data_IF_074139176540
#
_entry.id   IF_074139176540
#
_cell.length_a   1.000
_cell.length_b   1.000
_cell.length_c   1.000
_cell.angle_alpha   90.00
_cell.angle_beta   90.00
_cell.angle_gamma   90.00
#
_symmetry.space_group_name_H-M   'P 1'
#
loop_
_entity.id
_entity.type
_entity.pdbx_description
1 polymer ?
#
# COMPACT_ATOMS: atom_id res chain seq x y z
N UNK A 1 30.60 13.50 6.72
CA UNK A 1 30.89 11.52 5.78
C UNK A 1 29.67 10.78 6.60
N UNK A 2 28.82 10.90 7.60
CA UNK A 2 27.96 10.14 8.19
C UNK A 2 26.34 9.83 8.14
N UNK A 3 25.53 10.82 7.36
CA UNK A 3 24.54 10.68 6.98
C UNK A 3 24.30 9.51 5.69
N UNK A 4 24.91 8.93 5.43
CA UNK A 4 24.75 8.49 3.92
C UNK A 4 24.84 6.63 4.84
N UNK A 5 25.66 6.35 5.81
CA UNK A 5 25.37 5.16 6.19
C UNK A 5 24.28 5.01 7.05
N UNK A 6 23.83 5.79 7.67
CA UNK A 6 22.31 5.31 8.52
C UNK A 6 21.67 5.04 7.80
N UNK A 7 21.03 5.18 6.45
CA UNK A 7 20.35 5.50 5.27
C UNK A 7 20.32 3.70 4.95
N UNK A 8 21.81 3.20 4.76
CA UNK A 8 21.59 2.22 4.09
C UNK A 8 21.49 0.88 4.95
N UNK A 9 21.63 1.14 6.44
CA UNK A 9 21.53 0.47 7.72
C UNK A 9 20.02 0.37 7.65
N UNK A 10 19.30 1.13 7.88
CA UNK A 10 17.76 1.06 7.83
C UNK A 10 16.23 0.41 6.78
N UNK A 11 17.44 0.64 5.75
CA UNK A 11 16.56 -0.29 4.47
C UNK A 11 17.22 -1.62 4.38
N UNK A 12 18.77 -2.01 5.26
CA UNK A 12 19.18 -3.80 5.19
C UNK A 12 18.46 -4.03 5.99
N UNK A 13 18.26 -3.57 6.88
CA UNK A 13 17.52 -4.25 8.24
C UNK A 13 15.61 -4.57 8.49
N UNK A 14 15.51 -3.82 6.98
CA UNK A 14 13.67 -3.99 6.92
C UNK A 14 13.19 -5.48 6.61
N UNK A 15 12.28 -5.96 7.19
CA UNK A 15 12.02 -7.12 7.57
C UNK A 15 11.20 -7.39 6.14
N UNK A 16 10.13 -6.05 5.62
CA UNK A 16 9.30 -5.46 4.54
C UNK A 16 9.71 -4.84 3.45
N UNK A 17 9.73 -4.43 2.70
CA UNK A 17 9.92 -3.58 1.62
C UNK A 17 8.73 -3.86 0.55
N UNK A 18 8.37 -2.58 -0.09
CA UNK A 18 7.36 -1.92 -1.32
C UNK A 18 7.61 -0.51 -1.81
N UNK A 19 7.89 -0.36 -3.13
CA UNK A 19 7.80 0.32 -3.71
C UNK A 19 8.10 1.71 -2.90
N UNK A 20 9.67 1.29 -2.29
CA UNK A 20 10.62 2.48 -1.68
C UNK A 20 10.28 3.02 0.09
N UNK A 21 8.92 2.02 0.54
CA UNK A 21 8.59 2.19 1.73
C UNK A 21 9.25 0.75 2.46
N UNK A 22 10.10 0.89 3.52
CA UNK A 22 10.48 -0.01 4.11
C UNK A 22 10.44 -0.05 5.88
N UNK A 23 10.15 -1.50 6.24
CA UNK A 23 9.51 -1.79 7.52
C UNK A 23 10.63 -2.36 8.01
N UNK A 24 10.56 -2.20 9.44
CA UNK A 24 11.94 -2.47 10.26
C UNK A 24 10.87 -3.07 11.51
N UNK A 25 10.87 -4.52 12.11
CA UNK A 25 9.94 -5.19 12.91
C UNK A 25 10.92 -4.70 14.29
N UNK A 26 11.76 -4.82 14.30
CA UNK A 26 12.67 -4.87 15.50
C UNK A 26 13.33 -2.93 15.67
N UNK A 27 13.12 -2.62 14.84
CA UNK A 27 13.08 -1.02 15.64
C UNK A 27 11.63 -0.06 15.43
N UNK A 28 10.49 -1.06 15.27
CA UNK A 28 9.46 -0.17 15.21
C UNK A 28 9.29 0.96 14.05
N UNK A 29 9.83 0.52 13.04
CA UNK A 29 10.20 2.27 11.73
C UNK A 29 10.03 1.70 10.49
N UNK A 30 9.04 2.31 10.10
CA UNK A 30 8.75 3.11 8.67
C UNK A 30 9.69 3.97 7.70
N UNK A 31 10.39 3.21 7.11
CA UNK A 31 11.71 3.91 6.14
C UNK A 31 11.06 4.41 4.96
N UNK A 32 10.63 5.23 4.34
CA UNK A 32 10.46 5.93 3.12
C UNK A 32 11.46 6.89 2.15
N UNK A 33 11.75 6.10 1.23
CA UNK A 33 12.75 6.73 -0.01
C UNK A 33 12.11 7.63 -0.72
N UNK A 34 11.64 8.61 -1.43
CA UNK A 34 11.46 8.91 -2.74
C UNK A 34 12.26 9.18 -3.57
N UNK A 35 11.14 8.91 -4.98
CA UNK A 35 11.99 8.12 -5.96
C UNK A 35 12.28 9.81 -6.93
N UNK A 36 11.50 10.88 -6.61
CA UNK A 36 12.04 12.22 -7.81
C UNK A 36 13.23 13.03 -7.03
N UNK A 37 14.20 13.19 -8.13
CA UNK A 37 15.23 14.08 -7.75
C UNK A 37 14.83 15.27 -7.33
N UNK A 38 13.41 15.75 -7.75
CA UNK A 38 13.13 17.21 -7.76
C UNK A 38 12.68 17.75 -6.57
N UNK A 39 11.90 16.61 -5.77
CA UNK A 39 12.28 16.95 -4.36
C UNK A 39 13.03 16.55 -3.56
N UNK A 40 14.60 17.52 -3.71
CA UNK A 40 15.85 16.79 -2.55
C UNK A 40 15.59 15.87 -1.86
N UNK A 41 15.49 14.90 -2.22
CA UNK A 41 16.18 13.46 -0.80
C UNK A 41 15.54 13.36 -0.04
N UNK A 42 14.12 13.76 0.04
CA UNK A 42 13.98 14.11 1.85
C UNK A 42 13.12 12.50 2.35
N UNK A 43 14.46 11.70 2.62
CA UNK A 43 13.55 10.30 3.24
C UNK A 43 13.25 10.66 4.38
N UNK A 44 12.30 10.29 4.63
CA UNK A 44 11.15 10.44 6.07
C UNK A 44 11.46 8.75 7.10
N UNK A 45 11.99 9.12 8.33
CA UNK A 45 11.36 8.21 9.13
C UNK A 45 10.53 8.05 9.85
N UNK A 46 9.46 7.51 9.66
CA UNK A 46 8.25 6.94 11.20
C UNK A 46 8.25 6.31 11.97
N UNK A 47 7.81 6.39 13.30
CA UNK A 47 7.66 5.54 14.02
C UNK A 47 6.52 4.50 13.29
N UNK A 48 6.27 2.97 14.12
CA UNK A 48 5.17 2.13 13.71
C UNK A 48 3.90 3.40 14.57
N UNK A 49 4.18 3.63 16.04
CA UNK A 49 3.05 4.45 16.32
C UNK A 49 2.53 5.75 16.05
N UNK A 50 3.38 6.52 14.76
CA UNK A 50 2.68 7.82 13.61
C UNK A 50 2.05 7.09 12.99
N UNK A 51 2.12 5.26 12.34
CA UNK A 51 0.83 5.20 11.66
C UNK A 51 -0.48 5.78 12.14
N UNK A 52 -1.51 6.00 11.89
CA UNK A 52 -2.55 6.42 11.91
C UNK A 52 -3.85 6.09 11.43
N UNK A 53 -3.56 5.74 9.92
CA UNK A 53 -4.71 4.58 9.63
C UNK A 53 -3.80 4.22 7.77
N UNK A 54 -4.67 3.39 7.07
CA UNK A 54 -3.97 3.43 5.65
C UNK A 54 -5.50 2.93 5.06
N UNK A 55 -5.63 3.27 3.55
CA UNK A 55 -6.42 3.20 3.08
C UNK A 55 -5.79 2.73 1.58
N UNK A 56 -6.77 1.51 0.73
CA UNK A 56 -6.24 1.40 -0.77
C UNK A 56 -7.35 1.86 -1.64
N UNK A 57 -6.20 1.92 -2.76
CA UNK A 57 -7.11 2.87 -4.18
C UNK A 57 -6.71 1.76 -5.31
N UNK A 58 -7.67 1.32 -6.00
CA UNK A 58 -7.59 0.73 -7.10
C UNK A 58 -9.27 1.39 -8.34
N UNK A 59 -8.27 1.41 -9.45
CA UNK A 59 -9.32 2.03 -10.67
C UNK A 59 -9.04 0.80 -11.80
N UNK A 60 -10.30 0.56 -12.00
CA UNK A 60 -10.27 -0.48 -12.94
C UNK A 60 -10.86 -0.02 -14.02
N UNK A 61 -10.85 -0.64 -15.16
CA UNK A 61 -11.56 -0.20 -16.48
C UNK A 61 -12.09 -1.16 -17.01
N UNK A 62 -13.09 -1.06 -17.79
CA UNK A 62 -13.90 -2.13 -18.72
C UNK A 62 -13.57 -2.18 -20.20
N UNK A 63 -12.92 -2.94 -20.91
CA UNK A 63 -13.04 -2.72 -22.49
C UNK A 63 -14.02 -3.72 -22.62
N UNK A 64 -15.07 -3.14 -23.52
CA UNK A 64 -16.29 -3.44 -24.09
C UNK A 64 -15.48 -3.51 -25.34
N UNK A 65 -15.28 -4.75 -26.03
CA UNK A 65 -14.52 -4.73 -27.97
C UNK A 65 -15.83 -4.13 -28.28
N UNK A 66 -16.00 -2.80 -28.94
CA UNK A 66 -16.55 -2.29 -29.94
C UNK A 66 -16.35 -0.63 -29.57
N UNK A 67 -15.49 -0.14 -29.82
CA UNK A 67 -15.29 1.29 -29.24
C UNK A 67 -16.37 2.00 -28.05
N UNK A 68 -16.48 1.66 -26.77
CA UNK A 68 -16.42 2.10 -25.76
C UNK A 68 -15.44 1.51 -24.48
N UNK A 69 -14.60 2.51 -23.56
CA UNK A 69 -13.85 2.18 -22.76
C UNK A 69 -14.92 3.47 -21.42
N UNK A 70 -15.21 2.06 -20.81
CA UNK A 70 -16.09 2.14 -19.63
C UNK A 70 -15.09 2.31 -18.56
N UNK A 71 -15.01 3.13 -17.82
CA UNK A 71 -14.35 3.44 -16.23
C UNK A 71 -15.36 2.93 -15.29
N UNK A 72 -15.17 2.25 -14.38
CA UNK A 72 -15.83 2.19 -13.49
C UNK A 72 -14.80 2.50 -12.35
N UNK A 73 -15.20 3.74 -11.16
CA UNK A 73 -14.58 3.65 -9.81
C UNK A 73 -14.56 2.12 -8.47
N UNK A 74 -13.99 1.40 -9.03
CA UNK A 74 -14.72 0.51 -8.14
C UNK A 74 -13.83 1.20 -6.70
N UNK A 75 -15.22 1.67 -5.67
CA UNK A 75 -14.31 2.14 -4.77
C UNK A 75 -14.89 0.44 -3.45
N UNK A 76 -14.54 -0.74 -3.85
CA UNK A 76 -14.60 -1.91 -3.07
C UNK A 76 -13.79 -2.71 -2.34
N UNK A 77 -14.27 -2.40 -1.23
CA UNK A 77 -13.11 -3.75 -0.46
C UNK A 77 -12.88 -5.20 -0.84
N UNK A 78 -11.56 -5.19 -0.62
CA UNK A 78 -11.25 -7.50 -1.61
C UNK A 78 -11.92 -7.86 -0.69
N UNK A 79 -12.67 -8.31 -1.45
CA UNK A 79 -13.54 -9.52 -1.30
C UNK A 79 -12.26 -10.99 -0.92
N UNK A 80 -11.84 -11.43 -0.15
CA UNK A 80 -10.89 -12.61 0.15
C UNK A 80 -9.83 -12.57 -0.70
N UNK A 81 -9.08 -13.14 -0.19
CA UNK A 81 -7.86 -14.20 -0.70
C UNK A 81 -7.52 -14.61 -2.13
N UNK A 82 -9.18 -14.71 -2.82
CA UNK A 82 -9.21 -14.84 -4.55
C UNK A 82 -9.55 -13.03 -4.88
N UNK A 83 -9.02 -12.04 -4.62
CA UNK A 83 -8.72 -10.84 -5.28
C UNK A 83 -10.26 -10.23 -6.32
N UNK A 84 -10.82 -10.84 -5.44
CA UNK A 84 -12.35 -10.34 -5.97
C UNK A 84 -12.85 -8.68 -5.77
N UNK A 85 -12.78 -8.01 -6.99
CA UNK A 85 -12.94 -6.62 -6.71
C UNK A 85 -14.73 -6.38 -7.11
N UNK A 86 -15.38 -6.45 -5.96
CA UNK A 86 -16.75 -6.69 -6.32
C UNK A 86 -17.11 -4.91 -6.22
N UNK A 87 -17.33 -4.91 -7.64
CA UNK A 87 -17.70 -3.75 -8.26
C UNK A 87 -19.24 -3.91 -8.88
N UNK A 88 -20.19 -3.39 -8.65
CA UNK A 88 -21.71 -3.52 -9.75
C UNK A 88 -21.61 -3.45 -10.95
N UNK A 89 -22.09 -4.49 -11.75
CA UNK A 89 -22.33 -4.52 -12.89
C UNK A 89 -20.89 -5.23 -13.81
N UNK A 90 -21.49 -6.66 -13.85
CA UNK A 90 -20.76 -7.29 -15.07
C UNK A 90 -21.68 -8.51 -15.69
N UNK A 91 -21.98 -7.60 -16.83
CA UNK A 91 -22.67 -7.55 -18.00
C UNK A 91 -21.88 -7.95 -19.15
N UNK A 92 -21.17 -9.16 -19.41
CA UNK A 92 -20.70 -8.97 -21.09
C UNK A 92 -19.00 -9.42 -20.36
N UNK A 93 -18.68 -10.09 -21.75
CA UNK A 93 -17.13 -10.93 -21.81
C UNK A 93 -16.13 -9.77 -21.78
N UNK A 94 -16.12 -9.04 -20.93
CA UNK A 94 -15.33 -7.30 -21.08
C UNK A 94 -13.96 -8.02 -20.56
N UNK A 95 -12.59 -7.89 -21.30
CA UNK A 95 -11.52 -7.53 -20.31
C UNK A 95 -11.36 -6.44 -19.41
N UNK A 96 -10.77 -7.29 -17.97
CA UNK A 96 -11.03 -6.03 -16.87
C UNK A 96 -9.15 -5.94 -17.14
N UNK A 97 -9.20 -4.73 -16.44
CA UNK A 97 -7.59 -4.05 -16.52
C UNK A 97 -7.78 -3.20 -15.35
N UNK A 98 -6.76 -2.66 -14.55
CA UNK A 98 -6.89 -1.96 -13.71
C UNK A 98 -5.58 -0.90 -14.36
N UNK A 99 -5.80 0.36 -14.09
CA UNK A 99 -4.55 1.45 -13.90
C UNK A 99 -4.01 1.93 -12.92
N UNK A 100 -4.43 2.06 -12.02
CA UNK A 100 -4.25 1.88 -10.33
C UNK A 100 -4.16 0.81 -9.69
N UNK A 101 -3.73 0.93 -9.02
CA UNK A 101 -3.54 -0.21 -7.23
C UNK A 101 -2.28 0.61 -6.58
N UNK A 102 -2.92 0.92 -5.48
CA UNK A 102 -1.96 1.52 -4.38
C UNK A 102 -2.27 1.63 -3.02
N UNK A 103 -2.07 1.49 -2.17
CA UNK A 103 -2.13 2.27 -0.71
C UNK A 103 -1.52 3.11 -0.43
N UNK A 104 -2.81 3.84 0.66
CA UNK A 104 -2.04 5.26 1.05
C UNK A 104 -1.86 5.28 2.52
N UNK A 105 -0.72 5.40 3.06
CA UNK A 105 -0.76 5.46 4.35
C UNK A 105 -0.75 6.74 5.11
N UNK A 106 -1.14 6.97 6.19
CA UNK A 106 -1.42 8.17 6.54
C UNK A 106 -0.99 8.27 8.30
N UNK A 107 0.01 9.60 8.36
CA UNK A 107 0.29 9.51 9.79
C UNK A 107 -0.15 10.55 10.86
N UNK A 108 -0.23 10.40 11.92
CA UNK A 108 -0.23 11.53 13.05
C UNK A 108 -0.05 12.80 12.49
N UNK A 109 0.68 13.03 12.10
CA UNK A 109 1.10 14.35 11.78
C UNK A 109 0.69 14.99 10.58
N UNK A 110 -0.65 14.38 9.74
CA UNK A 110 -1.46 14.58 8.93
C UNK A 110 -0.91 14.67 7.48
N UNK A 111 0.52 13.89 7.48
CA UNK A 111 1.39 13.63 6.07
C UNK A 111 1.16 11.93 5.76
N UNK A 112 1.24 12.07 4.38
CA UNK A 112 0.78 10.59 3.92
C UNK A 112 1.51 10.23 3.13
N UNK A 113 1.65 8.71 2.58
CA UNK A 113 2.58 8.49 1.14
C UNK A 113 2.12 7.30 0.56
N UNK A 114 2.34 7.51 -0.20
CA UNK A 114 1.64 6.82 -1.51
C UNK A 114 2.50 5.59 -1.88
N UNK A 115 1.95 4.11 -1.76
CA UNK A 115 2.94 2.75 -1.77
C UNK A 115 1.83 2.56 -3.52
N UNK A 116 3.17 2.44 -4.53
CA UNK A 116 2.34 1.69 -5.61
C UNK A 116 2.64 1.06 -6.24
N UNK A 117 1.71 -0.08 -6.80
CA UNK A 117 1.64 -1.35 -6.71
C UNK A 117 1.34 -1.83 -8.02
N UNK A 118 0.57 -1.10 -8.55
CA UNK A 118 0.14 -0.84 -9.94
C UNK A 118 0.11 0.53 -10.67
N UNK A 119 1.07 1.18 -11.72
CA UNK A 119 0.70 2.10 -12.43
C UNK A 119 0.55 1.98 -13.47
N UNK A 120 -0.45 2.20 -14.27
CA UNK A 120 -0.49 2.05 -16.17
C UNK A 120 -1.39 0.87 -16.22
N UNK A 121 -1.68 0.71 -17.46
CA UNK A 121 -2.86 -0.38 -17.40
C UNK A 121 -2.02 -1.89 -17.65
N UNK A 122 -2.60 -2.77 -16.61
CA UNK A 122 -2.33 -4.11 -16.54
C UNK A 122 -3.92 -5.11 -16.53
N UNK A 123 -4.03 -5.72 -17.16
CA UNK A 123 -5.06 -7.11 -17.18
C UNK A 123 -4.50 -7.67 -15.84
N UNK A 124 -6.43 -7.78 -15.54
CA UNK A 124 -6.78 -8.65 -13.71
C UNK A 124 -6.18 -10.09 -14.46
N UNK A 125 -6.62 -10.76 -15.39
CA UNK A 125 -5.86 -11.85 -15.29
C UNK A 125 -4.31 -12.11 -15.59
N UNK A 126 -3.71 -11.37 -15.83
CA UNK A 126 -2.13 -11.31 -16.07
C UNK A 126 -1.43 -11.86 -14.65
N UNK A 127 -0.83 -12.28 -14.71
CA UNK A 127 0.45 -13.02 -13.48
C UNK A 127 1.15 -11.98 -12.89
N UNK A 128 1.09 -10.40 -13.59
CA UNK A 128 1.66 -9.65 -12.87
C UNK A 128 0.89 -8.81 -12.42
N UNK A 129 -0.32 -8.96 -12.53
CA UNK A 129 -1.59 -8.35 -11.32
C UNK A 129 -1.73 -9.09 -10.44
N UNK A 130 -1.59 -10.54 -10.21
CA UNK A 130 -1.46 -11.35 -9.51
C UNK A 130 -0.37 -11.47 -8.43
N UNK A 131 0.71 -11.17 -9.23
CA UNK A 131 1.79 -10.58 -8.02
C UNK A 131 2.14 -9.32 -7.01
N UNK A 132 0.98 -8.29 -8.04
CA UNK A 132 1.05 -7.08 -6.88
C UNK A 132 0.12 -6.89 -6.56
N UNK A 133 -1.00 -7.63 -7.00
CA UNK A 133 -2.42 -7.63 -6.14
C UNK A 133 -1.92 -8.48 -4.07
N UNK A 134 -0.73 -10.28 -4.87
CA UNK A 134 -0.72 -10.49 -3.22
C UNK A 134 0.11 -9.24 -2.54
N UNK A 135 0.90 -8.62 -3.20
CA UNK A 135 1.94 -8.07 -2.32
C UNK A 135 0.90 -6.75 -1.56
N UNK A 136 -0.29 -6.33 -2.39
CA UNK A 136 -0.88 -5.46 -1.18
C UNK A 136 -1.26 -6.49 -0.45
N UNK A 137 -2.10 -7.53 -0.60
CA UNK A 137 -3.11 -8.25 0.86
C UNK A 137 -1.56 -8.32 1.70
N UNK A 138 -0.14 -8.56 1.49
CA UNK A 138 0.37 -8.73 2.29
C UNK A 138 0.91 -7.55 2.94
N UNK A 139 1.38 -6.30 2.46
CA UNK A 139 1.02 -5.06 2.90
C UNK A 139 -0.04 -4.44 3.85
N UNK A 140 -1.22 -4.56 3.33
CA UNK A 140 -2.35 -4.91 4.07
C UNK A 140 -2.28 -5.41 5.70
N UNK A 141 -1.88 -6.88 5.76
CA UNK A 141 -1.80 -7.36 6.92
C UNK A 141 -0.57 -7.02 7.48
N UNK A 142 0.01 -6.29 7.16
CA UNK A 142 1.42 -6.24 8.21
C UNK A 142 0.82 -4.30 8.52
N UNK A 143 -0.02 -3.57 7.72
CA UNK A 143 -0.51 -2.67 8.45
C UNK A 143 -1.24 -2.47 9.20
N UNK A 144 -2.15 -3.44 8.93
CA UNK A 144 -3.09 -4.50 10.32
C UNK A 144 -1.99 -4.60 11.86
N UNK A 145 -1.49 -5.47 11.56
CA UNK A 145 -0.67 -6.36 12.66
C UNK A 145 0.34 -5.03 13.50
N UNK A 146 0.39 -3.81 12.63
CA UNK A 146 0.90 -2.54 13.27
C UNK A 146 0.21 -2.10 14.44
N UNK A 147 -1.34 -1.64 13.34
CA UNK A 147 -2.50 -0.65 14.20
C UNK A 147 -2.50 -2.16 15.30
N UNK A 148 -2.79 -3.06 15.24
CA UNK A 148 -3.58 -3.75 16.20
C UNK A 148 -2.34 -3.97 17.34
N UNK A 149 -1.46 -3.88 17.38
CA UNK A 149 0.01 -3.76 18.43
C UNK A 149 -0.17 -2.33 18.93
N UNK A 150 -0.50 -1.09 18.50
CA UNK A 150 -1.00 -0.12 18.81
C UNK A 150 -2.12 -0.22 19.98
N UNK A 151 -2.83 -0.41 19.91
CA UNK A 151 -3.85 -1.22 20.36
C UNK A 151 -3.80 -1.67 21.63
N UNK A 152 -2.99 -2.20 21.64
CA UNK A 152 -2.74 -3.55 22.76
C UNK A 152 -2.18 -2.93 23.81
N UNK A 153 -0.77 -2.07 23.30
CA UNK A 153 -0.04 -0.87 23.90
C UNK A 153 -0.73 0.14 25.28
N UNK A 154 -2.12 0.61 24.33
CA UNK A 154 -2.57 1.51 24.88
C UNK A 154 -4.04 1.02 25.81
N UNK A 155 -4.03 -0.20 25.85
CA UNK A 155 -4.78 -0.91 26.50
C UNK A 155 -4.02 -1.41 27.54
N UNK A 156 -2.77 -2.02 27.89
CA UNK A 156 -2.43 -2.13 29.48
C UNK A 156 -1.55 -1.41 29.98
N UNK A 157 -1.47 -0.07 29.25
CA UNK A 157 -1.21 1.43 30.23
C UNK A 157 -2.64 1.68 30.74
N UNK A 158 -3.33 1.35 30.08
CA UNK A 158 -5.04 1.81 30.99
C UNK A 158 -5.32 0.79 32.16
N UNK A 159 -5.02 -0.11 32.41
CA UNK A 159 -5.15 -1.18 33.49
C UNK A 159 -4.35 -1.05 34.38
N UNK A 160 -3.39 -0.32 34.65
CA UNK A 160 -2.16 -0.33 35.62
C UNK A 160 -2.33 0.94 36.39
N UNK A 161 -3.54 1.97 36.01
CA UNK A 161 -3.91 3.09 36.83
C UNK A 161 -5.18 2.63 37.35
#
# INVERSE_FOLDING_TARGET
MGLFNKQTEHAKNSNFKIDGVYFNDNAETIYMKYKNLTKNGRESLKKYNELASYREVVDDMQENKKHGITRAVTGSLIAGPTGAIVGAATGGKTKKTVEKMKVILMFTDGSSREVNLIMGKVEMKSALYQQRFQKMVELEAKLDSILAAQEQETSEQRSNT
#
